data_IF_859758914956
#
_entry.id   IF_859758914956
#
_cell.length_a   1.000
_cell.length_b   1.000
_cell.length_c   1.000
_cell.angle_alpha   90.00
_cell.angle_beta   90.00
_cell.angle_gamma   90.00
#
_symmetry.space_group_name_H-M   'P 1'
#
loop_
_entity.id
_entity.type
_entity.pdbx_description
1 polymer ?
#
# COMPACT_ATOMS: atom_id res chain seq x y z
N UNK A 1 -18.77 -10.48 -2.05
CA UNK A 1 -19.43 -12.33 -1.35
C UNK A 1 -20.57 -12.27 -0.80
N UNK A 2 -21.49 -13.18 -0.85
CA UNK A 2 -22.79 -13.46 -0.01
C UNK A 2 -22.86 -14.77 1.07
N UNK A 3 -23.30 -14.11 1.94
CA UNK A 3 -23.36 -15.57 3.02
C UNK A 3 -25.04 -15.87 3.47
N UNK A 4 -25.27 -17.00 3.98
CA UNK A 4 -26.39 -17.38 4.66
C UNK A 4 -26.19 -16.54 6.41
N UNK A 5 -27.60 -15.92 6.42
CA UNK A 5 -27.72 -15.50 7.31
C UNK A 5 -28.88 -16.55 8.59
N UNK A 6 -28.12 -16.94 9.48
CA UNK A 6 -29.15 -17.23 10.53
C UNK A 6 -30.66 -16.40 11.26
N UNK A 7 -31.80 -17.53 10.85
CA UNK A 7 -32.58 -16.72 11.69
C UNK A 7 -33.31 -17.50 13.21
N UNK A 8 -33.52 -16.68 13.67
CA UNK A 8 -33.92 -16.72 14.93
C UNK A 8 -35.32 -17.98 15.49
N UNK A 9 -36.02 -18.60 14.25
CA UNK A 9 -36.81 -19.39 14.06
C UNK A 9 -36.82 -20.41 13.69
N UNK A 10 -35.20 -20.80 13.05
CA UNK A 10 -34.51 -21.72 12.05
C UNK A 10 -35.15 -21.57 10.20
N UNK A 11 -33.60 -21.91 9.71
CA UNK A 11 -34.02 -21.71 8.41
C UNK A 11 -32.89 -20.37 8.09
N UNK A 12 -32.79 -19.97 6.74
CA UNK A 12 -31.97 -19.19 6.45
C UNK A 12 -32.49 -17.90 5.56
N UNK A 13 -31.71 -16.45 5.65
CA UNK A 13 -31.98 -15.85 4.33
C UNK A 13 -30.32 -15.66 3.88
N UNK A 14 -30.21 -15.44 2.82
CA UNK A 14 -29.19 -15.07 1.83
C UNK A 14 -28.91 -13.88 1.68
N UNK A 15 -27.68 -13.33 2.41
CA UNK A 15 -26.96 -11.67 2.21
C UNK A 15 -27.47 -11.31 1.06
N UNK A 16 -27.52 -9.83 0.91
CA UNK A 16 -26.97 -9.39 -0.42
C UNK A 16 -25.50 -9.77 -0.73
N UNK A 17 -24.78 -9.33 -2.04
CA UNK A 17 -23.41 -9.32 -2.33
C UNK A 17 -22.76 -7.91 -1.18
N UNK A 18 -22.01 -8.71 -0.68
CA UNK A 18 -21.19 -7.64 0.18
C UNK A 18 -19.89 -7.59 0.37
N UNK A 19 -19.16 -6.48 -0.48
CA UNK A 19 -18.47 -6.13 -0.87
C UNK A 19 -17.47 -5.33 0.18
N UNK A 20 -17.58 -4.57 1.50
CA UNK A 20 -17.27 -4.35 2.42
C UNK A 20 -17.93 -4.56 3.63
N UNK A 21 -17.35 -4.77 5.10
CA UNK A 21 -18.14 -4.74 6.04
C UNK A 21 -18.68 -6.35 6.23
N UNK A 22 -17.89 -7.00 5.70
CA UNK A 22 -17.99 -8.30 5.74
C UNK A 22 -18.02 -8.87 7.64
N UNK A 23 -19.39 -9.36 7.93
CA UNK A 23 -19.48 -9.86 9.42
C UNK A 23 -18.74 -10.99 10.18
N UNK A 24 -18.56 -10.67 10.96
CA UNK A 24 -17.98 -12.85 11.36
C UNK A 24 -18.66 -13.77 11.12
N UNK A 25 -18.24 -14.62 10.16
CA UNK A 25 -18.56 -16.11 9.52
C UNK A 25 -18.40 -16.92 9.85
N UNK A 26 -18.53 -18.24 10.09
CA UNK A 26 -17.93 -19.63 9.72
C UNK A 26 -18.15 -19.85 8.62
N UNK A 27 -17.20 -20.51 8.07
CA UNK A 27 -17.04 -21.33 6.63
C UNK A 27 -16.96 -22.83 6.43
N UNK A 28 -17.93 -23.80 5.36
CA UNK A 28 -18.01 -24.58 5.81
C UNK A 28 -16.84 -25.20 4.58
N UNK A 29 -15.99 -25.80 4.58
CA UNK A 29 -15.48 -26.95 4.15
C UNK A 29 -15.65 -28.50 3.73
N UNK A 30 -16.24 -28.94 2.96
CA UNK A 30 -16.39 -30.41 2.24
C UNK A 30 -16.13 -30.62 1.04
N UNK A 31 -16.61 -32.32 0.92
CA UNK A 31 -16.32 -32.89 -0.37
C UNK A 31 -18.46 -32.75 -1.13
N UNK A 32 -17.87 -32.64 -2.31
CA UNK A 32 -19.18 -32.53 -2.96
C UNK A 32 -19.48 -33.77 -3.36
N UNK A 33 -20.57 -34.08 -3.26
CA UNK A 33 -21.36 -35.31 -3.87
C UNK A 33 -21.63 -35.11 -5.57
N UNK A 34 -22.68 -35.93 -5.91
CA UNK A 34 -23.03 -35.15 -7.55
C UNK A 34 -23.51 -34.12 -7.55
N UNK A 35 -23.79 -33.39 -8.44
CA UNK A 35 -23.92 -32.25 -9.17
C UNK A 35 -25.58 -31.71 -8.52
N UNK A 36 -26.07 -33.04 -8.95
CA UNK A 36 -27.79 -32.73 -8.56
C UNK A 36 -28.13 -33.24 -6.98
N UNK A 37 -26.88 -33.86 -6.10
CA UNK A 37 -27.34 -33.70 -4.80
C UNK A 37 -26.79 -32.18 -3.81
N UNK A 38 -26.27 -32.04 -4.73
CA UNK A 38 -25.84 -30.55 -3.65
C UNK A 38 -26.69 -29.60 -3.84
N UNK A 39 -27.25 -28.73 -2.97
CA UNK A 39 -28.33 -27.84 -3.21
C UNK A 39 -27.50 -26.25 -3.90
N UNK A 40 -28.49 -25.44 -4.31
CA UNK A 40 -27.42 -24.56 -5.27
C UNK A 40 -28.29 -22.88 -4.62
N UNK A 41 -27.20 -22.18 -5.03
CA UNK A 41 -27.93 -20.09 -4.64
C UNK A 41 -29.54 -20.75 -5.19
N UNK A 42 -29.76 -20.86 -5.72
CA UNK A 42 -31.57 -21.18 -6.68
C UNK A 42 -32.12 -21.64 -5.84
N UNK A 43 -31.68 -23.24 -5.38
CA UNK A 43 -32.45 -23.72 -4.81
C UNK A 43 -32.66 -22.87 -3.20
N UNK A 44 -31.81 -22.60 -2.54
CA UNK A 44 -32.47 -21.86 -1.42
C UNK A 44 -33.17 -20.85 -1.33
N UNK A 45 -32.99 -19.76 -2.58
CA UNK A 45 -33.93 -18.96 -3.37
C UNK A 45 -35.73 -19.40 -3.24
N UNK A 46 -35.58 -20.27 -3.88
CA UNK A 46 -37.30 -20.85 -3.80
C UNK A 46 -37.59 -22.42 -2.82
N UNK A 47 -36.84 -22.09 -1.57
CA UNK A 47 -36.97 -22.87 -0.47
C UNK A 47 -37.00 -24.38 -1.20
N UNK A 48 -35.92 -24.57 -2.13
CA UNK A 48 -35.84 -26.18 -2.67
C UNK A 48 -34.68 -26.48 -1.74
N UNK A 49 -34.50 -27.37 -2.49
CA UNK A 49 -33.00 -28.37 -1.99
C UNK A 49 -33.07 -29.16 -1.07
N UNK A 50 -34.41 -29.13 0.04
CA UNK A 50 -34.14 -29.40 1.22
C UNK A 50 -34.11 -31.45 1.19
N UNK A 51 -34.51 -31.94 -0.11
CA UNK A 51 -34.59 -33.27 -0.27
C UNK A 51 -33.20 -33.78 -1.10
N UNK A 52 -31.91 -32.45 -0.86
CA UNK A 52 -30.81 -33.07 -1.62
C UNK A 52 -29.86 -33.70 -0.22
N UNK A 53 -28.81 -34.27 -0.79
CA UNK A 53 -28.00 -34.67 0.35
C UNK A 53 -27.33 -34.03 1.20
N UNK A 54 -26.94 -32.89 0.61
CA UNK A 54 -26.09 -31.88 0.39
C UNK A 54 -26.60 -30.76 1.51
N UNK A 55 -27.74 -30.52 1.81
CA UNK A 55 -28.69 -29.85 2.31
C UNK A 55 -27.82 -29.87 3.91
N UNK A 56 -27.99 -31.49 4.09
CA UNK A 56 -28.02 -32.09 5.56
C UNK A 56 -26.07 -31.39 5.89
N UNK A 57 -25.32 -31.08 5.14
CA UNK A 57 -23.90 -30.02 5.38
C UNK A 57 -24.15 -28.63 5.87
N UNK A 58 -25.06 -28.50 4.99
CA UNK A 58 -25.62 -26.73 5.62
C UNK A 58 -26.12 -27.05 6.88
N UNK A 59 -27.10 -27.69 6.96
CA UNK A 59 -28.07 -27.43 8.28
C UNK A 59 -26.77 -27.75 9.73
N UNK A 60 -26.12 -28.88 9.29
CA UNK A 60 -24.79 -28.93 10.23
C UNK A 60 -24.16 -27.89 10.76
N UNK A 61 -23.78 -26.85 9.29
CA UNK A 61 -22.71 -25.75 9.71
C UNK A 61 -23.90 -24.88 10.25
N UNK A 62 -24.85 -24.44 10.13
CA UNK A 62 -26.22 -23.72 10.59
C UNK A 62 -25.77 -23.78 12.04
N UNK A 63 -26.18 -25.40 12.48
CA UNK A 63 -26.19 -25.94 13.79
C UNK A 63 -24.83 -25.39 14.39
N UNK A 64 -23.91 -25.34 14.19
CA UNK A 64 -22.71 -25.80 14.44
C UNK A 64 -22.02 -23.88 14.76
N UNK A 65 -22.39 -23.11 13.87
CA UNK A 65 -22.35 -21.84 13.96
C UNK A 65 -23.30 -21.54 14.97
N UNK A 66 -24.37 -21.51 15.04
CA UNK A 66 -25.15 -21.31 16.35
C UNK A 66 -24.61 -21.53 17.44
N UNK A 67 -24.13 -22.58 17.50
CA UNK A 67 -23.35 -22.88 18.96
C UNK A 67 -22.07 -22.26 19.18
N UNK A 68 -21.20 -21.75 18.48
CA UNK A 68 -19.95 -21.30 18.60
C UNK A 68 -20.52 -19.49 18.51
N UNK A 69 -21.89 -19.16 18.46
CA UNK A 69 -21.94 -17.78 18.36
C UNK A 69 -21.72 -17.08 16.94
N UNK A 70 -21.99 -17.78 16.28
CA UNK A 70 -21.80 -16.96 14.36
C UNK A 70 -22.85 -17.09 13.68
N UNK A 71 -23.68 -15.90 13.88
CA UNK A 71 -24.98 -15.73 12.76
C UNK A 71 -24.70 -15.73 11.36
N UNK A 72 -23.66 -15.79 10.54
CA UNK A 72 -23.64 -15.76 9.12
C UNK A 72 -22.91 -17.20 8.83
N UNK A 73 -22.96 -17.86 7.83
CA UNK A 73 -22.31 -19.40 7.30
C UNK A 73 -22.09 -19.03 5.75
N UNK A 74 -20.59 -19.01 5.45
CA UNK A 74 -20.26 -19.05 3.88
C UNK A 74 -20.45 -20.31 3.51
N UNK A 75 -21.11 -20.81 2.27
CA UNK A 75 -21.18 -22.50 1.59
C UNK A 75 -21.20 -22.29 0.34
N UNK A 76 -19.89 -22.29 -0.13
CA UNK A 76 -19.69 -22.19 -1.96
C UNK A 76 -20.68 -22.54 -2.68
N UNK A 77 -21.87 -24.17 -2.66
CA UNK A 77 -22.66 -24.01 -3.31
C UNK A 77 -23.65 -23.43 -3.14
N UNK A 78 -23.71 -22.44 -2.59
CA UNK A 78 -24.91 -21.44 -2.07
C UNK A 78 -24.63 -19.96 -1.60
N UNK A 79 -23.58 -19.88 -1.47
CA UNK A 79 -23.22 -18.36 -1.52
C UNK A 79 -22.44 -17.58 -2.97
N UNK A 80 -22.10 -18.51 -3.78
CA UNK A 80 -21.46 -18.44 -5.17
C UNK A 80 -22.47 -18.54 -6.41
N UNK A 81 -23.16 -17.74 -7.21
CA UNK A 81 -23.93 -17.96 -8.27
C UNK A 81 -23.14 -18.11 -9.54
N UNK A 82 -22.89 -19.82 -9.11
CA UNK A 82 -21.52 -20.11 -10.51
C UNK A 82 -22.51 -20.23 -11.78
N UNK A 83 -23.98 -19.90 -12.19
CA UNK A 83 -24.26 -19.49 -13.13
C UNK A 83 -23.80 -17.81 -13.64
N UNK A 84 -23.17 -17.05 -12.83
CA UNK A 84 -22.48 -15.84 -13.76
C UNK A 84 -21.09 -16.30 -13.31
N UNK A 85 -20.77 -16.01 -14.91
CA UNK A 85 -19.20 -16.52 -15.13
C UNK A 85 -18.01 -15.19 -14.15
N UNK A 86 -18.78 -13.91 -14.68
CA UNK A 86 -17.96 -13.13 -13.67
C UNK A 86 -17.87 -13.06 -12.24
N UNK A 87 -18.86 -13.40 -11.95
CA UNK A 87 -18.99 -14.09 -10.09
C UNK A 87 -18.40 -14.98 -9.75
N UNK A 88 -18.61 -15.98 -10.61
CA UNK A 88 -17.91 -17.13 -10.40
C UNK A 88 -15.92 -17.04 -10.48
N UNK A 89 -15.50 -16.09 -11.37
CA UNK A 89 -14.02 -15.74 -11.68
C UNK A 89 -13.54 -14.69 -10.35
N UNK A 90 -14.66 -14.20 -9.67
CA UNK A 90 -13.93 -12.75 -8.36
C UNK A 90 -14.18 -14.15 -7.52
N UNK A 91 -14.53 -15.12 -7.26
CA UNK A 91 -15.34 -15.73 -6.23
C UNK A 91 -13.62 -17.03 -6.15
N UNK A 92 -13.42 -17.29 -7.47
CA UNK A 92 -12.04 -18.22 -7.05
C UNK A 92 -10.88 -17.32 -6.87
N UNK A 93 -10.83 -16.19 -7.39
CA UNK A 93 -9.80 -15.46 -6.83
C UNK A 93 -9.74 -14.81 -5.53
N UNK A 94 -10.80 -14.81 -4.70
CA UNK A 94 -10.96 -14.40 -3.90
C UNK A 94 -11.43 -15.22 -3.00
N UNK A 95 -11.24 -16.80 -3.04
CA UNK A 95 -11.36 -17.96 -2.17
C UNK A 95 -10.84 -18.11 -1.11
N UNK A 96 -9.25 -18.03 -1.27
CA UNK A 96 -8.42 -18.00 0.09
C UNK A 96 -8.84 -16.98 0.90
N UNK A 97 -8.80 -15.88 0.60
CA UNK A 97 -9.11 -14.83 1.55
C UNK A 97 -10.09 -14.69 1.90
N UNK A 98 -11.20 -15.45 1.21
CA UNK A 98 -12.72 -15.86 2.36
C UNK A 98 -12.27 -17.29 3.54
N UNK A 99 -11.68 -18.02 3.34
CA UNK A 99 -10.75 -19.01 3.75
C UNK A 99 -10.05 -18.17 5.08
N UNK A 100 -9.64 -17.28 4.85
CA UNK A 100 -8.20 -16.90 5.85
C UNK A 100 -9.08 -15.65 6.68
N UNK A 101 -10.04 -15.54 6.28
CA UNK A 101 -10.70 -14.10 7.38
C UNK A 101 -12.05 -14.73 8.43
N UNK A 102 -12.03 -15.65 7.86
CA UNK A 102 -13.41 -16.59 8.23
C UNK A 102 -13.01 -16.61 9.89
N UNK A 103 -14.35 -16.97 10.59
CA UNK A 103 -13.74 -16.85 12.23
C UNK A 103 -13.80 -18.77 12.51
N UNK A 104 -14.51 -19.42 11.85
CA UNK A 104 -14.21 -20.94 11.59
C UNK A 104 -14.40 -21.01 10.57
N UNK A 105 -13.56 -22.24 10.16
CA UNK A 105 -13.70 -23.38 9.21
C UNK A 105 -14.04 -24.65 9.75
N UNK A 106 -14.78 -24.81 9.11
CA UNK A 106 -15.48 -26.64 9.40
C UNK A 106 -15.60 -27.18 8.83
N UNK A 107 -14.88 -28.66 8.63
CA UNK A 107 -14.58 -29.43 7.96
C UNK A 107 -15.67 -30.53 7.81
N UNK A 108 -15.73 -31.00 7.14
CA UNK A 108 -17.47 -31.91 7.58
C UNK A 108 -16.74 -33.12 6.41
N UNK A 109 -16.48 -34.28 7.73
CA UNK A 109 -16.38 -35.49 6.82
C UNK A 109 -17.36 -36.61 6.17
N UNK A 110 -17.83 -36.51 5.25
CA UNK A 110 -19.04 -37.20 4.90
C UNK A 110 -18.83 -38.95 4.82
N UNK A 111 -17.13 -39.19 4.91
CA UNK A 111 -16.85 -40.43 4.73
C UNK A 111 -16.30 -40.86 5.84
N UNK A 112 -16.43 -40.32 7.39
CA UNK A 112 -15.74 -40.69 8.38
C UNK A 112 -16.86 -41.05 9.22
N UNK A 113 -17.23 -42.12 10.00
CA UNK A 113 -18.51 -42.10 11.27
C UNK A 113 -17.28 -42.70 12.29
N UNK A 114 -18.45 -41.96 13.69
CA UNK A 114 -18.09 -42.45 14.81
C UNK A 114 -18.12 -43.80 15.49
N UNK A 115 -19.52 -43.69 14.64
CA UNK A 115 -20.31 -44.84 15.11
C UNK A 115 -19.41 -46.42 14.69
N UNK A 116 -19.01 -47.11 16.22
CA UNK A 116 -18.48 -48.57 15.52
C UNK A 116 -19.40 -49.44 14.56
N UNK A 117 -18.95 -49.68 13.49
CA UNK A 117 -19.70 -50.73 12.91
C UNK A 117 -19.66 -52.44 13.32
N UNK A 118 -18.90 -52.53 14.14
CA UNK A 118 -18.54 -53.95 14.85
C UNK A 118 -19.08 -53.35 16.54
N UNK A 119 -19.58 -54.30 17.36
CA UNK A 119 -19.81 -53.78 18.78
C UNK A 119 -18.80 -54.31 19.42
N UNK A 120 -17.52 -54.29 18.75
CA UNK A 120 -15.86 -54.84 19.50
C UNK A 120 -15.42 -53.40 20.34
N UNK A 121 -15.65 -53.74 21.67
CA UNK A 121 -14.33 -53.16 22.59
C UNK A 121 -14.14 -51.36 22.41
N UNK A 122 -14.75 -50.84 23.36
CA UNK A 122 -14.70 -49.27 24.07
C UNK A 122 -13.11 -49.08 24.38
N UNK A 123 -12.16 -49.67 23.90
CA UNK A 123 -10.88 -50.01 25.30
C UNK A 123 -9.39 -49.51 24.51
N UNK A 124 -9.50 -49.34 23.18
CA UNK A 124 -8.07 -48.87 22.80
C UNK A 124 -7.95 -48.47 21.33
N UNK A 125 -8.40 -46.85 21.19
CA UNK A 125 -8.21 -46.11 20.15
C UNK A 125 -8.85 -45.35 19.36
N UNK A 126 -8.54 -44.44 18.56
CA UNK A 126 -9.62 -43.37 17.68
C UNK A 126 -9.89 -44.32 16.81
N UNK A 127 -11.54 -45.23 16.84
CA UNK A 127 -12.06 -45.80 15.80
C UNK A 127 -12.30 -44.73 14.44
N UNK A 128 -12.49 -43.89 14.73
CA UNK A 128 -12.52 -43.19 13.26
C UNK A 128 -11.21 -43.00 12.44
N UNK A 129 -9.80 -43.12 13.42
CA UNK A 129 -8.42 -43.00 12.66
C UNK A 129 -8.75 -43.10 10.85
N UNK A 130 -8.59 -44.72 11.01
CA UNK A 130 -8.02 -45.11 9.87
C UNK A 130 -9.29 -44.52 8.32
N UNK A 131 -10.41 -44.60 8.94
CA UNK A 131 -11.47 -43.64 8.04
C UNK A 131 -10.82 -41.88 7.89
N UNK A 132 -10.09 -41.14 8.85
CA UNK A 132 -10.00 -39.83 8.65
C UNK A 132 -8.82 -40.02 8.11
N UNK A 133 -7.71 -40.83 7.91
CA UNK A 133 -6.65 -41.20 7.30
C UNK A 133 -6.92 -41.38 5.52
N UNK A 134 -7.69 -41.84 5.86
CA UNK A 134 -8.81 -42.11 3.98
C UNK A 134 -9.67 -41.50 3.34
N UNK A 135 -9.45 -40.34 4.46
CA UNK A 135 -11.13 -39.60 3.75
C UNK A 135 -10.94 -38.48 2.63
N UNK A 136 -11.32 -38.74 1.66
CA UNK A 136 -11.30 -37.77 -0.05
C UNK A 136 -11.12 -36.49 0.83
N UNK A 137 -11.37 -36.24 1.79
CA UNK A 137 -11.31 -34.62 1.81
C UNK A 137 -9.85 -34.09 1.36
N UNK A 138 -9.07 -35.27 2.16
CA UNK A 138 -7.30 -34.71 1.74
C UNK A 138 -6.98 -34.92 0.80
N UNK A 139 -7.74 -35.77 -0.61
CA UNK A 139 -7.13 -36.06 -1.78
C UNK A 139 -8.56 -34.67 -2.53
N UNK A 140 -8.92 -33.85 -2.51
CA UNK A 140 -9.56 -33.16 -3.28
C UNK A 140 -8.81 -31.63 -2.93
N UNK A 141 -8.32 -30.82 -4.61
CA UNK A 141 -7.30 -30.17 -4.66
C UNK A 141 -7.72 -28.94 -4.26
N UNK A 142 -9.27 -28.15 -3.95
CA UNK A 142 -9.56 -27.31 -3.41
C UNK A 142 -9.22 -26.97 -1.66
N UNK A 143 -9.79 -28.14 -1.31
CA UNK A 143 -9.78 -28.54 -0.11
C UNK A 143 -7.93 -28.24 0.56
N UNK A 144 -6.49 -27.61 -0.27
CA UNK A 144 -5.46 -27.34 0.18
C UNK A 144 -5.86 -25.84 0.47
N UNK A 145 -6.35 -25.50 -0.06
CA UNK A 145 -6.55 -23.45 0.45
C UNK A 145 -7.61 -23.56 1.89
N UNK A 146 -8.67 -24.31 1.78
CA UNK A 146 -9.36 -24.99 3.13
C UNK A 146 -8.62 -25.21 4.14
N UNK A 147 -7.92 -25.81 4.44
CA UNK A 147 -6.90 -26.15 5.36
C UNK A 147 -5.59 -24.94 5.58
N UNK A 148 -5.35 -24.42 4.63
CA UNK A 148 -3.67 -23.90 4.80
C UNK A 148 -4.74 -22.52 5.36
N UNK A 149 -5.46 -21.83 4.41
CA UNK A 149 -5.56 -20.32 4.91
C UNK A 149 -5.86 -19.69 6.30
N UNK A 150 -7.29 -20.53 6.63
CA UNK A 150 -8.16 -20.43 7.81
C UNK A 150 -7.08 -20.49 9.13
N UNK A 151 -7.15 -19.57 10.33
CA UNK A 151 -6.12 -19.94 11.68
C UNK A 151 -6.81 -20.68 11.97
N UNK A 152 -8.12 -20.97 12.05
CA UNK A 152 -9.13 -22.33 12.95
C UNK A 152 -9.91 -23.00 11.76
N UNK A 153 -9.71 -24.53 12.36
CA UNK A 153 -10.13 -25.20 11.66
C UNK A 153 -10.64 -26.37 12.32
N UNK A 154 -11.76 -26.94 12.27
CA UNK A 154 -12.54 -28.06 13.45
C UNK A 154 -12.85 -29.15 12.49
N UNK A 155 -12.44 -30.09 12.52
CA UNK A 155 -12.64 -31.61 11.91
C UNK A 155 -13.96 -31.97 12.73
N UNK A 156 -15.20 -32.38 11.98
CA UNK A 156 -16.59 -33.14 12.10
C UNK A 156 -16.70 -34.26 11.30
N UNK A 157 -17.14 -35.54 11.74
CA UNK A 157 -17.39 -36.53 11.07
C UNK A 157 -18.65 -36.34 10.16
N UNK A 158 -19.23 -37.40 9.90
CA UNK A 158 -20.80 -37.24 9.23
C UNK A 158 -21.49 -37.54 10.01
N UNK A 159 -21.51 -37.75 11.34
CA UNK A 159 -22.48 -37.69 12.45
C UNK A 159 -22.90 -36.66 13.21
N UNK A 160 -21.65 -35.59 12.84
CA UNK A 160 -21.48 -33.95 12.84
C UNK A 160 -21.11 -34.34 15.08
N UNK A 161 -19.99 -34.97 15.17
CA UNK A 161 -19.43 -35.59 16.04
C UNK A 161 -18.29 -34.60 15.84
N UNK A 162 -17.67 -33.79 16.71
CA UNK A 162 -16.14 -33.22 16.42
C UNK A 162 -15.24 -34.49 16.86
N UNK A 163 -14.29 -34.29 16.18
CA UNK A 163 -12.98 -35.38 15.73
C UNK A 163 -11.97 -35.06 16.16
N UNK A 164 -11.85 -33.18 16.17
CA UNK A 164 -10.49 -32.42 16.87
C UNK A 164 -10.51 -31.10 15.83
N UNK A 165 -9.47 -30.54 16.12
CA UNK A 165 -8.80 -29.09 15.13
C UNK A 165 -7.66 -29.38 14.33
N UNK A 166 -7.30 -28.25 13.84
CA UNK A 166 -6.19 -28.65 12.91
C UNK A 166 -4.92 -28.36 13.61
N UNK A 167 -4.93 -28.14 15.03
CA UNK A 167 -3.73 -28.62 16.22
C UNK A 167 -3.85 -29.58 16.32
N UNK A 168 -4.58 -30.31 16.77
CA UNK A 168 -4.96 -31.44 18.01
C UNK A 168 -4.34 -32.22 16.92
N UNK A 169 -4.78 -32.17 15.32
CA UNK A 169 -4.72 -33.38 14.34
C UNK A 169 -3.36 -32.85 13.81
N UNK A 170 -2.88 -32.18 13.81
CA UNK A 170 -1.62 -31.54 13.02
C UNK A 170 -0.71 -32.84 12.81
N UNK A 171 0.03 -33.39 13.87
CA UNK A 171 0.79 -34.88 13.49
C UNK A 171 0.22 -35.49 12.07
N UNK A 172 -1.34 -36.01 12.37
CA UNK A 172 -1.77 -36.85 11.62
C UNK A 172 -2.30 -36.42 9.89
N UNK A 173 -2.48 -35.07 10.09
CA UNK A 173 -2.74 -34.44 9.06
C UNK A 173 -1.24 -33.83 8.09
N UNK A 174 -0.40 -33.71 8.69
CA UNK A 174 0.55 -33.95 8.49
C UNK A 174 1.60 -35.19 7.79
N UNK A 175 1.09 -36.28 8.01
CA UNK A 175 1.27 -37.84 7.95
C UNK A 175 0.48 -38.00 6.64
N UNK A 176 -0.91 -37.71 6.42
CA UNK A 176 -1.55 -37.63 4.98
C UNK A 176 -1.30 -36.80 4.21
N UNK A 177 -0.86 -35.32 4.62
CA UNK A 177 -0.70 -34.38 3.64
C UNK A 177 0.64 -34.06 2.61
N UNK A 178 1.59 -34.42 3.84
CA UNK A 178 2.99 -34.05 3.88
C UNK A 178 3.19 -32.59 3.70
N UNK A 179 2.20 -31.99 4.01
CA UNK A 179 2.61 -30.42 3.98
C UNK A 179 3.54 -30.36 5.74
N UNK A 180 4.32 -29.59 5.90
CA UNK A 180 4.96 -29.19 7.09
C UNK A 180 4.31 -28.74 8.29
N UNK A 181 4.46 -28.89 9.58
CA UNK A 181 3.31 -28.36 10.62
C UNK A 181 3.15 -27.15 10.92
N UNK A 182 4.94 -26.42 10.30
CA UNK A 182 4.66 -24.99 10.45
C UNK A 182 3.56 -24.45 9.61
N UNK A 183 3.65 -25.13 8.69
CA UNK A 183 2.33 -24.67 7.76
C UNK A 183 0.96 -24.11 7.97
N UNK A 184 0.74 -24.84 9.17
CA UNK A 184 -1.17 -25.46 10.11
C UNK A 184 -0.49 -24.50 10.82
N UNK A 185 0.33 -24.24 11.34
CA UNK A 185 0.61 -23.04 12.56
C UNK A 185 0.98 -21.95 12.12
N UNK A 186 0.63 -21.96 10.99
CA UNK A 186 0.69 -20.13 10.62
C UNK A 186 2.06 -19.35 10.40
N UNK A 187 2.73 -20.51 10.31
CA UNK A 187 4.33 -19.50 9.56
C UNK A 187 3.48 -18.88 8.12
N UNK A 188 4.14 -17.87 7.64
CA UNK A 188 4.37 -17.11 6.21
C UNK A 188 4.65 -17.88 5.79
N UNK A 189 3.68 -18.10 4.37
CA UNK A 189 3.67 -19.01 3.07
C UNK A 189 5.12 -19.15 2.60
N UNK A 190 5.67 -17.45 1.99
CA UNK A 190 6.66 -17.63 1.66
C UNK A 190 8.28 -17.80 2.17
N UNK A 191 7.60 -18.77 3.72
CA UNK A 191 9.22 -19.17 4.27
C UNK A 191 9.22 -20.40 3.22
N UNK A 192 8.48 -21.09 3.04
CA UNK A 192 8.39 -22.44 2.06
C UNK A 192 8.53 -22.29 0.42
N UNK A 193 9.42 -23.42 -0.12
CA UNK A 193 9.92 -23.20 -1.23
C UNK A 193 8.69 -23.14 -2.40
N UNK A 194 8.94 -22.28 -3.51
CA UNK A 194 7.92 -23.04 -4.54
C UNK A 194 7.74 -23.91 -4.92
N UNK A 195 8.97 -24.92 -5.07
CA UNK A 195 8.58 -26.69 -5.42
C UNK A 195 7.61 -27.15 -4.43
N UNK A 196 8.01 -27.08 -2.99
CA UNK A 196 7.67 -27.51 -2.00
C UNK A 196 5.97 -26.89 -1.73
N UNK A 197 5.51 -25.68 -1.95
CA UNK A 197 4.43 -25.18 -2.21
C UNK A 197 3.47 -25.73 -3.11
N UNK A 198 4.32 -26.16 -4.56
CA UNK A 198 3.34 -26.60 -5.91
C UNK A 198 3.35 -28.16 -5.29
N UNK A 199 4.38 -29.00 -4.52
CA UNK A 199 4.23 -30.32 -4.45
C UNK A 199 3.26 -30.32 -3.39
N UNK A 200 2.56 -29.32 -2.46
CA UNK A 200 1.32 -30.02 -1.68
C UNK A 200 0.27 -30.21 -2.65
N UNK A 201 -0.34 -29.84 -3.55
CA UNK A 201 -1.31 -30.41 -4.64
C UNK A 201 -0.98 -31.59 -4.71
N UNK A 202 0.58 -32.43 -4.68
CA UNK A 202 0.29 -33.57 -5.95
C UNK A 202 -0.56 -34.94 -5.77
N UNK A 203 -0.56 -34.97 -4.59
CA UNK A 203 -1.80 -36.20 -4.76
C UNK A 203 -3.32 -35.73 -4.36
N UNK A 204 -3.53 -34.48 -5.01
CA UNK A 204 -5.01 -33.89 -4.96
C UNK A 204 -5.59 -33.77 -6.48
N UNK A 205 -7.09 -34.27 -6.37
CA UNK A 205 -7.47 -34.51 -7.65
C UNK A 205 -8.41 -33.03 -7.80
N UNK A 206 -8.70 -33.03 -9.41
CA UNK A 206 -9.60 -32.11 -9.40
C UNK A 206 -10.10 -32.32 -10.28
N UNK A 207 -11.66 -32.14 -10.51
CA UNK A 207 -12.84 -32.01 -11.15
C UNK A 207 -12.54 -32.07 -12.66
N UNK A 208 -12.23 -30.06 -12.96
CA UNK A 208 -11.34 -29.76 -14.24
C UNK A 208 -9.68 -29.85 -13.58
N UNK A 209 -9.42 -29.99 -14.96
CA UNK A 209 -7.73 -29.89 -15.18
C UNK A 209 -6.72 -28.89 -14.70
N UNK A 210 -7.73 -28.18 -14.84
CA UNK A 210 -6.90 -26.32 -14.54
C UNK A 210 -7.28 -26.24 -13.38
N UNK A 211 -7.81 -26.46 -12.60
CA UNK A 211 -8.35 -26.35 -11.13
C UNK A 211 -6.66 -26.50 -10.28
N UNK A 212 -6.39 -27.84 -10.90
CA UNK A 212 -5.03 -28.40 -10.13
C UNK A 212 -4.31 -27.00 -10.29
N UNK A 213 -4.01 -26.17 -10.85
CA UNK A 213 -3.24 -24.85 -10.89
C UNK A 213 -4.11 -24.00 -10.01
N UNK A 214 -5.17 -23.81 -10.44
CA UNK A 214 -6.33 -22.55 -9.42
C UNK A 214 -6.22 -22.87 -8.53
N UNK A 215 -6.27 -24.29 -8.04
CA UNK A 215 -5.84 -23.89 -6.35
C UNK A 215 -4.84 -24.00 -5.60
N UNK A 216 -3.79 -23.77 -6.36
CA UNK A 216 -2.37 -22.90 -5.96
C UNK A 216 -2.07 -21.74 -5.62
N UNK A 217 -3.55 -20.69 -6.31
CA UNK A 217 -3.76 -19.25 -6.69
C UNK A 217 -3.47 -18.56 -5.27
N UNK A 218 -4.20 -19.21 -4.15
CA UNK A 218 -4.15 -18.29 -2.70
C UNK A 218 -2.81 -18.88 -2.33
N UNK A 219 -2.35 -19.99 -2.68
CA UNK A 219 -0.88 -20.36 -1.62
C UNK A 219 0.56 -19.21 -2.26
N UNK A 220 -0.02 -18.78 -2.91
CA UNK A 220 1.41 -18.29 -3.83
C UNK A 220 0.84 -16.62 -3.90
N UNK A 221 -0.39 -16.03 -3.24
CA UNK A 221 -1.29 -14.77 -3.40
C UNK A 221 -1.05 -14.01 -4.70
N UNK A 222 -1.64 -14.92 -5.54
CA UNK A 222 -1.34 -14.63 -7.28
C UNK A 222 -3.22 -14.68 -7.65
N UNK A 223 -3.34 -13.90 -8.83
CA UNK A 223 -4.61 -13.45 -9.47
C UNK A 223 -3.93 -14.27 -10.71
N UNK A 224 -5.39 -14.50 -11.26
CA UNK A 224 -5.31 -14.91 -12.52
C UNK A 224 -6.37 -15.41 -13.75
N UNK A 225 -6.99 -15.04 -14.68
CA UNK A 225 -7.81 -15.32 -15.42
C UNK A 225 -8.05 -16.48 -15.33
N UNK A 226 -9.40 -17.60 -15.25
CA UNK A 226 -9.56 -18.56 -15.65
C UNK A 226 -9.86 -18.92 -17.22
N UNK A 227 -9.38 -20.23 -17.00
CA UNK A 227 -9.92 -20.24 -18.89
C UNK A 227 -9.61 -21.99 -18.39
N UNK A 228 -11.31 -22.57 -18.10
CA UNK A 228 -11.61 -23.71 -18.81
C UNK A 228 -11.66 -24.02 -19.97
N UNK A 229 -10.61 -25.56 -20.65
CA UNK A 229 -10.35 -25.83 -21.50
C UNK A 229 -8.80 -25.36 -22.11
N UNK A 230 -8.55 -24.96 -21.65
CA UNK A 230 -6.75 -23.97 -21.75
C UNK A 230 -5.81 -25.30 -21.67
N UNK A 231 -6.17 -26.34 -20.56
CA UNK A 231 -5.69 -27.88 -20.41
C UNK A 231 -4.69 -27.34 -18.94
N UNK A 232 -4.18 -28.59 -17.87
CA UNK A 232 -3.59 -28.40 -16.93
C UNK A 232 -2.59 -27.42 -17.58
N UNK A 233 -1.36 -28.29 -18.57
CA UNK A 233 -0.28 -27.78 -18.52
C UNK A 233 -0.34 -26.37 -19.07
N UNK A 234 -1.03 -25.97 -19.47
CA UNK A 234 -1.49 -24.26 -19.90
C UNK A 234 -1.40 -23.18 -18.60
N UNK A 235 -2.90 -24.05 -18.32
CA UNK A 235 -2.86 -23.53 -16.55
C UNK A 235 -1.61 -23.53 -15.70
N UNK A 236 -0.88 -24.71 -15.47
CA UNK A 236 0.62 -24.67 -14.50
C UNK A 236 1.47 -23.48 -15.54
N UNK A 237 1.55 -23.47 -16.73
CA UNK A 237 2.51 -22.50 -17.43
C UNK A 237 2.75 -20.91 -16.55
N UNK A 238 1.07 -20.44 -16.91
CA UNK A 238 0.21 -19.46 -16.31
C UNK A 238 1.26 -19.33 -14.78
N UNK A 239 0.74 -20.00 -13.98
CA UNK A 239 1.03 -20.02 -12.79
C UNK A 239 1.86 -20.00 -12.33
N UNK A 240 3.46 -20.66 -12.66
CA UNK A 240 4.37 -20.57 -12.87
C UNK A 240 5.29 -19.04 -13.22
N UNK A 241 4.68 -18.31 -14.58
CA UNK A 241 5.12 -17.27 -14.93
C UNK A 241 4.54 -16.01 -14.31
N UNK A 242 3.65 -16.67 -13.22
CA UNK A 242 2.67 -15.22 -12.30
C UNK A 242 3.92 -15.33 -11.11
N UNK A 243 3.93 -16.50 -10.82
CA UNK A 243 4.86 -16.31 -9.00
C UNK A 243 6.34 -16.19 -9.58
N UNK A 244 7.25 -16.37 -10.74
CA UNK A 244 8.29 -15.92 -11.25
C UNK A 244 8.20 -14.53 -11.40
N UNK A 245 7.43 -13.50 -11.62
CA UNK A 245 7.02 -12.63 -11.72
C UNK A 245 6.76 -11.53 -10.61
N UNK A 246 6.09 -12.57 -9.44
CA UNK A 246 5.75 -12.02 -8.39
C UNK A 246 7.23 -12.20 -7.24
N UNK A 247 8.24 -13.20 -7.58
CA UNK A 247 9.40 -12.66 -7.17
C UNK A 247 10.34 -11.98 -7.08
N UNK A 248 10.33 -11.92 -8.53
CA UNK A 248 11.03 -10.31 -9.07
C UNK A 248 10.82 -9.36 -8.88
N UNK A 249 9.33 -9.38 -8.09
CA UNK A 249 9.01 -8.00 -8.65
C UNK A 249 8.94 -8.03 -6.37
N UNK A 250 9.53 -8.96 -6.06
CA UNK A 250 9.82 -8.60 -4.70
C UNK A 250 11.34 -8.26 -4.39
N UNK A 251 11.87 -8.93 -5.51
CA UNK A 251 13.49 -8.62 -5.08
C UNK A 251 13.51 -7.08 -5.34
N UNK A 252 13.09 -6.95 -6.43
CA UNK A 252 13.35 -5.22 -6.91
C UNK A 252 13.03 -4.15 -5.75
N UNK A 253 11.74 -4.62 -4.89
CA UNK A 253 10.83 -3.85 -4.33
C UNK A 253 12.21 -3.77 -3.09
N UNK A 254 13.00 -5.00 -2.55
CA UNK A 254 13.91 -5.25 -1.69
C UNK A 254 14.75 -4.21 -1.67
N UNK A 255 15.32 -4.27 -2.87
CA UNK A 255 16.72 -3.70 -3.77
C UNK A 255 16.77 -1.87 -3.19
N UNK A 256 15.65 -1.73 -3.90
CA UNK A 256 14.81 -0.02 -4.27
C UNK A 256 15.19 0.14 -2.57
N UNK A 257 14.10 -0.69 -1.57
CA UNK A 257 14.44 -0.04 -0.09
C UNK A 257 15.96 -0.44 0.49
N UNK A 258 16.42 -0.77 0.66
CA UNK A 258 18.36 -0.95 0.80
C UNK A 258 18.40 0.42 -0.03
N UNK A 259 18.25 0.57 -1.31
CA UNK A 259 19.04 1.43 -1.91
C UNK A 259 18.84 2.98 -1.45
N UNK A 260 16.88 3.18 -0.98
CA UNK A 260 16.84 4.51 -0.53
C UNK A 260 17.34 4.53 0.83
N UNK A 261 17.31 3.59 1.59
CA UNK A 261 17.47 3.64 3.00
C UNK A 261 19.04 4.14 3.18
N UNK A 262 19.97 3.93 2.17
CA UNK A 262 21.41 4.27 2.21
C UNK A 262 22.17 5.41 1.83
N UNK A 263 20.75 5.63 0.82
CA UNK A 263 20.95 7.43 0.06
C UNK A 263 20.46 8.09 1.22
N UNK A 264 19.48 7.76 2.38
CA UNK A 264 19.14 8.34 3.21
C UNK A 264 20.12 8.58 4.36
N UNK A 265 20.58 7.00 5.10
CA UNK A 265 21.73 7.43 5.75
C UNK A 265 22.72 8.21 5.25
N UNK A 266 23.61 8.16 3.99
CA UNK A 266 24.33 9.18 3.41
C UNK A 266 23.90 10.58 3.31
N UNK A 267 22.54 10.80 2.90
CA UNK A 267 22.78 12.20 3.47
C UNK A 267 22.30 12.81 4.76
N UNK A 268 22.04 11.73 5.45
CA UNK A 268 22.10 12.40 7.32
C UNK A 268 23.35 12.27 7.66
N UNK A 269 24.07 11.66 7.12
CA UNK A 269 25.60 12.03 7.20
C UNK A 269 26.19 13.62 6.76
N UNK A 270 26.08 13.77 5.40
CA UNK A 270 26.58 15.08 4.89
C UNK A 270 26.11 16.01 5.05
N UNK A 271 24.74 16.10 6.12
CA UNK A 271 23.84 17.12 6.65
C UNK A 271 24.85 18.37 8.43
N UNK A 272 25.32 17.27 9.10
CA UNK A 272 26.15 17.56 9.77
C UNK A 272 27.59 17.78 9.23
N UNK A 273 28.23 17.48 8.41
CA UNK A 273 29.52 18.17 7.83
C UNK A 273 29.50 18.90 7.03
N UNK A 274 28.33 19.09 6.54
CA UNK A 274 28.14 20.82 5.85
C UNK A 274 27.73 21.97 6.90
N UNK A 275 26.96 21.52 8.24
CA UNK A 275 26.94 22.96 8.96
C UNK A 275 28.08 22.72 9.83
N UNK A 276 29.02 21.61 10.10
CA UNK A 276 30.32 22.02 10.61
C UNK A 276 31.41 23.01 9.63
N UNK A 277 30.88 22.83 8.32
CA UNK A 277 32.13 23.33 7.29
C UNK A 277 31.83 24.74 7.36
N UNK A 278 29.78 25.41 7.74
CA UNK A 278 29.62 26.34 7.37
C UNK A 278 30.24 27.35 8.66
N UNK A 279 29.71 26.25 10.41
CA UNK A 279 30.57 27.28 11.51
C UNK A 279 31.60 27.58 11.35
N UNK A 280 32.42 26.82 10.57
CA UNK A 280 33.97 26.66 10.53
C UNK A 280 34.43 28.35 9.71
N UNK A 281 33.38 28.22 8.59
CA UNK A 281 33.58 30.02 7.62
C UNK A 281 32.92 30.73 8.34
N UNK A 282 32.04 31.12 9.27
CA UNK A 282 31.19 31.96 9.88
C UNK A 282 31.98 32.24 11.86
N UNK A 283 32.98 31.30 11.52
CA UNK A 283 34.32 31.78 12.92
C UNK A 283 34.87 32.74 12.65
N UNK A 284 35.00 32.41 11.07
CA UNK A 284 36.76 33.48 10.47
C UNK A 284 35.89 34.53 10.44
N UNK A 285 34.76 35.32 10.01
CA UNK A 285 34.35 36.27 9.87
C UNK A 285 34.56 37.50 11.21
N UNK A 286 34.52 37.44 12.01
CA UNK A 286 34.87 37.73 13.22
C UNK A 286 36.11 38.59 13.24
N UNK A 287 36.81 37.40 13.12
CA UNK A 287 38.16 37.79 13.27
C UNK A 287 38.92 38.42 12.42
N UNK A 288 38.14 38.08 11.08
CA UNK A 288 38.60 39.47 10.03
C UNK A 288 37.68 40.62 10.19
N UNK A 289 36.66 41.14 10.41
CA UNK A 289 35.85 42.03 10.89
C UNK A 289 36.67 43.03 12.50
N UNK A 290 37.14 41.93 13.04
CA UNK A 290 38.21 42.74 14.37
C UNK A 290 39.51 43.49 13.61
N UNK A 291 39.81 42.74 12.99
CA UNK A 291 41.30 43.09 12.33
C UNK A 291 41.52 44.17 11.16
N UNK A 292 40.31 44.48 10.77
CA UNK A 292 39.83 45.81 10.00
C UNK A 292 39.36 46.42 10.82
N UNK A 293 38.82 46.39 11.87
CA UNK A 293 38.05 47.46 12.67
C UNK A 293 39.63 48.28 13.43
N UNK A 294 40.63 47.39 13.70
CA UNK A 294 41.90 47.93 14.28
C UNK A 294 42.17 48.66 13.60
N UNK A 295 42.95 48.36 11.98
CA UNK A 295 43.12 48.85 11.26
C UNK A 295 42.70 50.14 10.41
N UNK A 296 41.36 50.39 10.22
CA UNK A 296 40.55 51.44 10.68
C UNK A 296 40.67 52.81 11.81
N UNK A 297 40.91 51.55 12.96
CA UNK A 297 41.21 52.73 14.10
C UNK A 297 42.40 53.40 13.53
N UNK A 298 43.21 52.71 13.27
CA UNK A 298 44.91 53.28 13.59
C UNK A 298 45.10 54.07 12.10
N UNK A 299 43.45 54.22 11.29
CA UNK A 299 44.08 55.34 10.20
C UNK A 299 43.21 56.62 10.39
N UNK A 300 42.63 56.70 11.25
CA UNK A 300 41.65 57.10 11.77
C UNK A 300 42.49 58.46 12.95
N UNK A 301 43.05 58.07 13.66
CA UNK A 301 43.87 58.38 14.52
C UNK A 301 45.13 59.05 13.40
N UNK A 302 45.72 58.75 12.22
CA UNK A 302 46.82 59.06 11.67
C UNK A 302 46.05 60.36 11.06
N UNK A 303 44.70 60.11 10.42
CA UNK A 303 43.98 60.99 10.03
C UNK A 303 44.01 62.80 11.16
N UNK A 304 43.32 61.95 11.76
CA UNK A 304 43.30 62.97 13.46
C UNK A 304 44.49 63.91 13.38
N UNK A 305 45.79 63.57 13.34
CA UNK A 305 46.85 64.07 13.80
C UNK A 305 47.78 64.82 12.28
N UNK A 306 46.85 64.28 11.15
CA UNK A 306 47.49 64.84 10.06
C UNK A 306 46.17 66.24 10.16
N UNK A 307 44.94 66.18 10.45
CA UNK A 307 43.99 67.50 10.36
C UNK A 307 44.08 68.47 11.63
N UNK A 308 44.90 67.71 13.08
CA UNK A 308 45.58 69.10 13.67
C UNK A 308 46.73 69.35 12.85
N UNK A 309 47.71 69.34 12.80
CA UNK A 309 48.53 69.86 11.78
C UNK A 309 48.57 70.92 10.79
N UNK A 310 47.34 70.49 9.87
CA UNK A 310 47.20 71.47 8.90
C UNK A 310 46.27 72.52 9.82
N UNK A 311 45.56 72.15 10.85
CA UNK A 311 44.41 73.26 11.85
C UNK A 311 45.64 74.31 11.94
N UNK A 312 46.58 73.83 13.02
CA UNK A 312 47.77 74.69 13.44
C UNK A 312 48.34 75.41 12.30
N UNK A 313 48.88 74.61 10.93
CA UNK A 313 49.24 75.72 9.62
C UNK A 313 47.85 76.83 9.85
N UNK A 314 47.04 75.86 9.35
CA UNK A 314 45.82 77.12 9.19
C UNK A 314 45.75 78.48 9.77
N UNK A 315 46.02 78.39 11.37
CA UNK A 315 45.62 79.24 12.31
C UNK A 315 46.77 80.30 12.22
N UNK A 316 47.97 80.15 11.37
CA UNK A 316 49.00 80.98 11.07
C UNK A 316 48.49 82.15 10.01
N UNK A 317 47.36 81.75 9.08
CA UNK A 317 47.01 82.27 8.26
C UNK A 317 45.31 83.23 8.16
N UNK A 318 45.00 83.89 8.66
CA UNK A 318 43.73 84.97 8.01
C UNK A 318 42.92 84.79 9.19
N UNK A 319 42.97 86.00 10.02
CA UNK A 319 41.31 86.91 10.61
C UNK A 319 40.20 86.85 9.58
N UNK A 320 39.26 86.46 9.80
CA UNK A 320 38.07 87.54 9.16
C UNK A 320 36.97 87.09 8.34
N UNK A 321 35.44 86.66 8.88
CA UNK A 321 34.70 86.26 7.72
C UNK A 321 33.66 85.52 7.87
N UNK A 322 32.12 85.71 7.97
CA UNK A 322 30.88 85.18 8.53
C UNK A 322 30.67 84.20 7.32
N UNK A 323 30.05 83.01 7.52
CA UNK A 323 28.70 82.35 7.45
C UNK A 323 28.50 81.76 5.68
N UNK A 324 28.48 80.37 5.06
CA UNK A 324 27.44 79.78 4.98
C UNK A 324 28.12 78.41 4.32
N UNK A 325 28.30 76.85 4.92
CA UNK A 325 27.40 76.12 4.15
C UNK A 325 26.40 74.75 4.33
N UNK A 326 25.47 74.93 3.40
CA UNK A 326 23.98 73.99 3.99
C UNK A 326 25.35 72.49 4.11
N UNK A 327 24.12 72.10 5.30
CA UNK A 327 24.28 71.09 5.98
C UNK A 327 24.14 69.61 5.13
N UNK A 328 24.51 68.72 4.74
CA UNK A 328 24.66 67.14 4.01
C UNK A 328 25.26 66.54 5.11
N UNK A 329 24.57 66.10 5.76
CA UNK A 329 24.63 64.55 6.96
C UNK A 329 24.99 63.54 6.09
N UNK A 330 25.78 62.68 6.92
CA UNK A 330 26.00 60.85 6.19
C UNK A 330 24.43 60.66 6.22
N UNK A 331 24.08 59.98 4.90
CA UNK A 331 23.14 58.94 5.11
C UNK A 331 23.47 57.72 5.72
N UNK A 332 22.99 57.28 7.11
CA UNK A 332 23.14 55.81 7.32
C UNK A 332 22.53 54.58 6.69
N UNK A 333 22.89 53.86 5.94
CA UNK A 333 22.52 52.96 5.14
C UNK A 333 22.06 51.56 6.58
N UNK A 334 20.52 51.42 6.49
CA UNK A 334 20.60 50.33 6.89
C UNK A 334 19.79 48.99 6.21
N UNK A 335 20.35 47.82 6.17
CA UNK A 335 19.92 46.73 5.26
C UNK A 335 18.72 46.61 5.46
N UNK A 336 17.58 47.16 6.15
CA UNK A 336 16.29 46.41 6.49
C UNK A 336 14.94 47.63 5.97
N UNK A 337 15.77 48.69 5.30
CA UNK A 337 14.96 49.99 5.41
C UNK A 337 14.53 50.39 4.26
N UNK A 338 14.58 49.19 3.28
CA UNK A 338 14.10 48.95 1.82
C UNK A 338 12.52 49.12 1.79
N UNK A 339 12.29 47.90 2.41
CA UNK A 339 11.20 47.30 2.39
C UNK A 339 10.06 47.59 3.41
N UNK A 340 10.40 48.05 4.37
CA UNK A 340 9.60 48.56 5.69
C UNK A 340 8.39 50.12 5.25
N UNK A 341 9.07 50.42 4.32
CA UNK A 341 9.05 51.99 4.41
C UNK A 341 8.24 52.17 2.97
N UNK A 342 8.55 51.22 1.57
CA UNK A 342 7.09 51.20 0.79
C UNK A 342 5.78 50.22 0.83
N UNK A 343 6.53 49.58 1.60
CA UNK A 343 5.12 47.83 1.58
C UNK A 343 3.99 48.61 3.04
N UNK A 344 4.14 49.54 3.53
CA UNK A 344 3.60 50.23 5.08
C UNK A 344 2.30 50.33 4.63
N UNK A 345 1.80 50.29 3.25
CA UNK A 345 0.85 51.17 3.03
C UNK A 345 -0.05 50.36 1.81
N UNK A 346 0.34 48.94 1.64
CA UNK A 346 -0.21 47.82 0.99
C UNK A 346 -0.61 46.81 2.01
N UNK A 347 -2.23 46.08 1.04
CA UNK A 347 -2.51 44.80 1.92
C UNK A 347 -2.18 43.95 1.97
N UNK A 348 -0.80 43.21 0.94
CA UNK A 348 0.00 42.28 1.10
C UNK A 348 1.36 42.41 1.59
N UNK A 349 1.40 42.03 2.49
CA UNK A 349 2.83 41.77 3.25
C UNK A 349 3.71 40.45 3.29
N UNK A 350 4.17 40.26 2.26
CA UNK A 350 5.09 38.83 2.13
C UNK A 350 5.37 39.02 0.80
N UNK A 351 6.39 38.42 0.02
CA UNK A 351 6.85 38.49 -1.37
C UNK A 351 6.65 36.87 -2.25
N UNK A 352 5.50 36.41 -1.94
CA UNK A 352 5.19 35.50 -2.47
C UNK A 352 5.14 35.29 -3.62
N UNK A 353 3.71 36.39 -4.28
CA UNK A 353 3.40 36.52 -5.37
C UNK A 353 3.58 37.59 -6.59
N UNK A 354 4.88 37.23 -6.71
CA UNK A 354 5.76 38.46 -7.54
C UNK A 354 5.43 38.60 -8.83
N UNK A 355 4.48 39.23 -9.73
CA UNK A 355 3.96 39.29 -11.10
C UNK A 355 4.68 40.04 -11.60
N UNK A 356 5.59 40.54 -12.83
CA UNK A 356 6.07 41.30 -13.39
C UNK A 356 5.76 41.99 -14.77
N UNK A 357 5.41 42.75 -15.19
CA UNK A 357 5.27 42.32 -17.08
C UNK A 357 6.24 43.50 -17.58
N UNK A 358 6.47 42.80 -18.92
CA UNK A 358 7.59 43.25 -19.42
C UNK A 358 7.09 44.87 -20.12
N UNK A 359 8.31 45.76 -21.17
CA UNK A 359 7.88 46.50 -21.68
C UNK A 359 7.14 45.73 -23.34
N UNK A 360 7.24 44.35 -23.65
CA UNK A 360 6.59 43.90 -24.65
C UNK A 360 5.12 43.42 -24.31
N UNK A 361 4.80 43.39 -22.62
CA UNK A 361 3.23 43.29 -22.25
C UNK A 361 3.06 41.49 -22.00
N UNK A 362 4.24 40.49 -21.76
CA UNK A 362 4.35 39.66 -21.53
C UNK A 362 4.25 39.34 -19.70
N UNK A 363 3.63 38.64 -19.52
CA UNK A 363 3.47 38.25 -17.76
C UNK A 363 4.83 37.14 -17.68
N UNK A 364 5.56 37.77 -16.45
CA UNK A 364 6.47 36.79 -15.70
C UNK A 364 6.26 36.61 -14.14
N UNK A 365 5.97 35.46 -13.66
CA UNK A 365 5.82 34.92 -12.25
C UNK A 365 6.99 34.38 -11.39
N UNK A 366 6.48 35.08 -10.28
CA UNK A 366 7.85 34.54 -9.65
C UNK A 366 7.39 33.12 -8.88
N UNK A 367 8.30 32.40 -8.26
CA UNK A 367 8.25 30.99 -7.84
C UNK A 367 6.74 30.45 -7.12
N UNK A 368 6.32 30.99 -5.96
CA UNK A 368 5.04 31.23 -5.42
C UNK A 368 3.64 32.03 -6.75
N UNK A 369 3.97 32.89 -7.42
CA UNK A 369 2.86 32.96 -8.14
C UNK A 369 2.93 31.88 -9.33
N UNK A 370 3.75 31.43 -9.97
CA UNK A 370 3.89 30.33 -10.48
C UNK A 370 4.03 29.05 -9.91
N UNK A 371 3.79 28.68 -8.38
CA UNK A 371 2.90 27.32 -7.91
C UNK A 371 1.49 27.84 -7.79
N UNK A 372 1.33 28.91 -7.43
CA UNK A 372 -0.65 29.30 -7.57
C UNK A 372 -0.77 29.58 -8.88
N UNK A 373 -0.46 29.26 -10.00
CA UNK A 373 -0.74 28.88 -11.37
C UNK A 373 -0.91 27.72 -11.81
N UNK A 374 -0.13 26.85 -11.09
CA UNK A 374 -0.07 25.35 -11.15
C UNK A 374 -1.38 25.09 -11.09
N UNK A 375 -1.44 25.05 -9.35
CA UNK A 375 -2.53 24.88 -8.75
C UNK A 375 -3.95 25.07 -9.02
N UNK A 376 -4.28 25.86 -9.37
CA UNK A 376 -5.88 26.54 -10.03
C UNK A 376 -5.87 25.72 -11.54
N UNK A 377 -4.93 25.16 -12.27
CA UNK A 377 -5.23 24.99 -13.44
C UNK A 377 -6.19 23.98 -13.76
N UNK A 378 -6.76 23.86 -14.87
CA UNK A 378 -7.65 22.69 -14.68
C UNK A 378 -7.83 21.32 -14.67
N UNK A 379 -5.91 21.12 -15.71
CA UNK A 379 -5.51 20.19 -15.69
C UNK A 379 -4.62 19.74 -14.32
N UNK A 380 -4.32 20.44 -13.40
CA UNK A 380 -3.60 19.99 -11.92
C UNK A 380 -5.05 19.49 -10.76
N UNK A 381 -6.19 20.04 -11.33
CA UNK A 381 -7.40 19.85 -10.48
C UNK A 381 -7.71 18.42 -11.18
N UNK A 382 -7.68 17.95 -12.12
CA UNK A 382 -8.10 16.92 -12.71
C UNK A 382 -7.00 15.31 -12.62
N UNK A 383 -5.90 16.13 -11.24
CA UNK A 383 -4.75 14.79 -11.27
C UNK A 383 -4.48 14.39 -12.88
N UNK A 384 -4.32 15.25 -13.55
CA UNK A 384 -3.78 14.54 -14.68
C UNK A 384 -2.49 15.61 -15.48
N UNK A 385 -1.87 16.08 -14.40
CA UNK A 385 -0.82 16.52 -14.51
C UNK A 385 0.35 16.89 -13.43
N UNK A 386 1.44 15.70 -13.45
CA UNK A 386 2.60 15.91 -11.84
C UNK A 386 3.05 17.17 -11.93
N UNK A 387 2.95 17.90 -10.92
CA UNK A 387 4.17 19.13 -10.34
C UNK A 387 5.09 18.76 -10.06
N UNK A 388 6.08 17.82 -10.01
CA UNK A 388 7.41 17.46 -10.04
C UNK A 388 7.81 17.40 -11.45
N UNK A 389 7.33 16.73 -12.78
CA UNK A 389 7.40 16.88 -13.59
C UNK A 389 7.76 18.63 -14.77
N UNK A 390 6.24 18.99 -13.98
CA UNK A 390 6.70 20.86 -14.51
C UNK A 390 7.91 21.23 -13.71
N UNK A 391 7.99 21.23 -12.34
CA UNK A 391 8.93 21.34 -12.09
C UNK A 391 10.32 21.67 -12.40
N UNK A 392 10.31 20.25 -12.87
CA UNK A 392 12.05 19.65 -13.95
C UNK A 392 11.74 20.49 -14.93
N UNK A 393 10.84 20.63 -15.93
CA UNK A 393 11.31 21.31 -17.18
C UNK A 393 11.20 23.30 -17.26
N UNK A 394 10.60 23.34 -15.66
CA UNK A 394 10.80 24.98 -15.49
C UNK A 394 12.14 25.77 -14.84
N UNK A 395 13.31 24.53 -14.55
CA UNK A 395 14.16 24.42 -13.88
C UNK A 395 15.48 25.20 -14.64
N UNK A 396 15.21 25.01 -16.11
CA UNK A 396 16.07 25.88 -17.12
C UNK A 396 15.59 26.52 -17.71
N UNK A 397 14.40 27.46 -17.17
CA UNK A 397 13.73 28.35 -18.17
C UNK A 397 13.57 29.56 -17.22
N UNK A 398 14.04 29.17 -15.73
CA UNK A 398 13.81 30.83 -15.05
C UNK A 398 15.24 31.17 -15.50
N UNK A 399 14.52 32.78 -15.36
CA UNK A 399 15.07 34.19 -16.17
C UNK A 399 15.63 35.48 -14.39
N UNK A 400 16.03 36.20 -14.15
CA UNK A 400 16.37 36.98 -13.03
C UNK A 400 15.90 38.36 -13.54
N UNK A 401 15.43 38.83 -13.15
CA UNK A 401 14.76 40.05 -13.10
C UNK A 401 15.16 41.27 -11.83
N UNK A 402 16.39 40.86 -11.25
CA UNK A 402 17.29 41.57 -10.48
C UNK A 402 16.58 41.77 -8.74
N UNK A 403 15.36 40.57 -8.73
CA UNK A 403 14.90 40.58 -7.33
C UNK A 403 14.58 39.21 -7.05
N UNK A 404 14.99 38.38 -8.18
CA UNK A 404 14.90 36.61 -8.03
C UNK A 404 14.62 36.45 -9.31
N UNK A 405 14.20 35.06 -9.12
CA UNK A 405 13.82 34.17 -10.24
C UNK A 405 12.11 33.89 -10.80
N UNK A 406 12.37 34.20 -11.79
CA UNK A 406 10.95 34.67 -12.69
C UNK A 406 11.06 33.91 -14.16
N UNK A 407 9.65 33.07 -14.50
CA UNK A 407 8.72 32.29 -15.43
C UNK A 407 7.93 33.11 -16.19
N UNK A 408 8.05 32.98 -17.69
CA UNK A 408 7.08 33.62 -18.55
C UNK A 408 5.93 32.77 -18.27
N UNK A 409 4.68 33.51 -18.59
CA UNK A 409 4.10 32.68 -18.55
C UNK A 409 3.47 31.47 -19.80
N UNK A 410 3.90 31.23 -20.51
CA UNK A 410 3.86 31.23 -21.82
C UNK A 410 4.45 29.19 -21.20
N UNK A 411 6.19 29.87 -21.05
CA UNK A 411 6.62 28.55 -20.24
C UNK A 411 5.96 27.69 -19.31
N UNK A 412 5.39 28.13 -18.80
CA UNK A 412 4.33 27.48 -17.73
C UNK A 412 3.63 26.65 -17.74
N UNK A 413 2.76 27.52 -18.86
CA UNK A 413 1.99 27.02 -19.65
C UNK A 413 2.16 25.62 -20.49
N UNK A 414 3.00 25.52 -21.31
CA UNK A 414 3.85 24.71 -21.89
C UNK A 414 4.57 23.94 -21.42
N UNK A 415 5.16 23.81 -20.21
CA UNK A 415 5.29 22.68 -18.91
C UNK A 415 3.99 22.53 -18.62
N UNK A 416 3.20 22.90 -18.17
CA UNK A 416 1.92 22.08 -17.84
C UNK A 416 1.07 21.18 -19.04
N UNK A 417 1.28 21.54 -20.10
CA UNK A 417 0.67 21.09 -21.53
C UNK A 417 1.33 19.52 -21.53
N UNK A 418 2.65 19.70 -21.76
CA UNK A 418 3.98 18.71 -21.86
C UNK A 418 3.60 17.98 -21.29
N UNK A 419 3.47 18.59 -19.85
CA UNK A 419 3.72 16.87 -18.52
C UNK A 419 2.12 16.53 -18.69
N UNK A 420 0.82 17.00 -19.16
CA UNK A 420 -0.26 16.45 -19.06
C UNK A 420 -0.11 15.61 -20.68
N UNK A 421 0.47 15.88 -22.07
CA UNK A 421 0.96 15.16 -22.57
C UNK A 421 1.30 13.68 -22.80
N UNK A 422 2.60 13.65 -21.68
CA UNK A 422 2.94 12.79 -21.07
C UNK A 422 2.60 11.51 -20.34
N UNK A 423 1.68 12.19 -19.82
CA UNK A 423 0.86 11.13 -18.80
C UNK A 423 -0.17 10.52 -19.68
N UNK A 424 -0.85 10.82 -20.94
CA UNK A 424 -1.30 10.22 -22.22
C UNK A 424 -0.82 8.88 -22.96
N UNK A 425 0.78 9.10 -23.45
CA UNK A 425 1.51 8.51 -24.02
C UNK A 425 1.62 6.75 -23.40
N UNK A 426 0.64 6.56 -22.58
CA UNK A 426 1.16 5.20 -22.04
C UNK A 426 -0.70 4.71 -22.70
N UNK A 427 -1.41 5.31 -22.98
CA UNK A 427 -2.61 4.75 -23.55
C UNK A 427 -2.64 4.67 -25.25
N UNK A 428 -1.62 4.24 -26.20
CA UNK A 428 -1.70 3.84 -27.55
C UNK A 428 -0.99 2.83 -28.05
#
# INVERSE_FOLDING_TARGET
MRLLELKSHGGFSLTKDLADNVPPYAILSHTWGNDDKEPTIQDLMQDGGKNKAGYRKILFCEEQAARDGLQFVWVDTCCIDKSNSTELAEAINSMFRWYREAAKCYVYLSDVSTRSSDGIDQSSGLTWGPAFQKSRWFTRGWTLQELIAPESVDFFSEDGKRLGDKRSLEQQIHEITRIPIKAFQGSPLSQFSVSERISWADNRETKRQEDKAYSLMGIFDIHMTLIYGEGREKAFTRLRNKIDKQFRLEELRQQNQSYTATQNVRKRKEYPEDLEARRAELEKDPTIIIEENERLKLQLQKAAIENEILKAISMGAYRGGSELLPSTAPMRYSPIDFYTEVLRGHENKAPSHRIVTTDTGERLLGPGATWDYLIKHPFYIRGSVDAGDVCDRLKNTAMCDGQGPVFWERKIIDAIEKSFANGNDGLL
#
